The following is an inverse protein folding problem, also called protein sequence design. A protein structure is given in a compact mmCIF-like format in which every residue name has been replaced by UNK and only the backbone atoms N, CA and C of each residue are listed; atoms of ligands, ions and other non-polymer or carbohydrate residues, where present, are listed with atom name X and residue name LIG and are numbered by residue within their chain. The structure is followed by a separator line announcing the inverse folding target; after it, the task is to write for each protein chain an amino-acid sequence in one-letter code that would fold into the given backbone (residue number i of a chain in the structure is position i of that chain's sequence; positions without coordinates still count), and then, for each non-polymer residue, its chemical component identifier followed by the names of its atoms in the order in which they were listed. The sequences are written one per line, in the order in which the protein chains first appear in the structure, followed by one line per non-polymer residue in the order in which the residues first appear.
data_IF_472718104558
#
_entry.id   IF_472718104558
#
_cell.length_a   1.000
_cell.length_b   1.000
_cell.length_c   1.000
_cell.angle_alpha   90.00
_cell.angle_beta   90.00
_cell.angle_gamma   90.00
#
_symmetry.space_group_name_H-M   'P 1'
#
loop_
_entity.id
_entity.type
_entity.pdbx_description
1 polymer ?
#
# COMPACT_ATOMS: atom_id res chain seq x y z
N UNK A 1 29.19 -23.75 41.46
CA UNK A 1 29.00 -22.45 40.45
C UNK A 1 28.51 -23.59 39.26
N UNK A 2 27.44 -23.60 38.94
CA UNK A 2 27.38 -24.28 37.31
C UNK A 2 27.31 -23.66 36.35
N UNK A 3 27.87 -23.71 35.41
CA UNK A 3 27.77 -23.20 34.15
C UNK A 3 26.67 -22.99 33.90
N UNK A 4 25.86 -21.82 33.49
CA UNK A 4 24.25 -22.16 33.17
C UNK A 4 24.77 -22.25 32.15
N UNK A 5 24.54 -22.99 31.06
CA UNK A 5 24.31 -23.63 29.75
C UNK A 5 23.11 -23.08 29.08
N UNK A 6 23.13 -21.91 28.52
CA UNK A 6 22.33 -20.85 28.11
C UNK A 6 21.91 -21.72 26.45
N UNK A 7 20.71 -22.40 26.93
CA UNK A 7 20.11 -23.12 25.59
C UNK A 7 19.71 -22.15 24.81
N UNK A 8 20.02 -21.75 23.34
CA UNK A 8 19.57 -20.69 23.30
C UNK A 8 18.40 -21.26 22.56
N UNK A 9 17.21 -20.84 23.25
CA UNK A 9 16.10 -21.29 22.28
C UNK A 9 15.54 -21.39 21.02
N UNK A 10 15.42 -22.52 20.06
CA UNK A 10 15.46 -22.37 18.76
C UNK A 10 14.53 -21.53 18.09
N UNK A 11 14.68 -21.05 17.04
CA UNK A 11 14.23 -20.28 16.01
C UNK A 11 12.68 -20.94 15.56
N UNK A 12 11.39 -20.76 15.74
CA UNK A 12 9.89 -21.54 15.35
C UNK A 12 9.78 -21.77 13.97
N UNK A 13 9.57 -22.24 13.63
CA UNK A 13 9.01 -22.38 12.18
C UNK A 13 7.75 -21.84 11.82
N UNK A 14 7.41 -21.34 11.00
CA UNK A 14 6.01 -20.42 10.29
C UNK A 14 5.38 -21.60 10.42
N UNK A 15 3.88 -21.07 10.85
CA UNK A 15 2.86 -21.54 10.14
C UNK A 15 2.40 -21.77 9.15
N UNK A 16 1.77 -22.70 8.49
CA UNK A 16 1.24 -22.28 7.35
C UNK A 16 -0.05 -21.50 7.35
N UNK A 17 -0.24 -21.34 5.82
CA UNK A 17 -1.53 -19.97 5.96
C UNK A 17 -3.38 -20.40 5.88
N UNK A 18 -3.87 -19.50 6.48
CA UNK A 18 -5.11 -19.98 6.82
C UNK A 18 -6.24 -20.17 5.52
N UNK A 19 -6.72 -21.32 5.46
CA UNK A 19 -7.43 -22.40 4.11
C UNK A 19 -7.68 -21.05 2.90
N UNK A 20 -7.85 -21.49 2.09
CA UNK A 20 -7.92 -20.78 0.88
C UNK A 20 -8.91 -20.12 0.53
N UNK A 21 -10.33 -20.56 0.69
CA UNK A 21 -11.61 -20.67 1.30
C UNK A 21 -12.18 -19.38 2.47
N UNK A 22 -11.28 -19.66 2.98
CA UNK A 22 -11.58 -18.14 4.33
C UNK A 22 -11.23 -16.91 4.09
N UNK A 23 -10.16 -16.95 2.93
CA UNK A 23 -9.75 -15.38 1.93
C UNK A 23 -10.98 -15.37 1.11
N UNK A 24 -11.30 -15.99 0.59
CA UNK A 24 -12.00 -15.39 -0.67
C UNK A 24 -13.45 -15.33 0.09
N UNK A 25 -14.01 -15.83 0.61
CA UNK A 25 -15.05 -15.65 1.72
C UNK A 25 -15.26 -14.21 2.29
N UNK A 26 -13.72 -13.66 3.27
CA UNK A 26 -13.56 -12.42 3.58
C UNK A 26 -13.56 -11.25 2.42
N UNK A 27 -12.87 -11.65 1.28
CA UNK A 27 -12.96 -10.83 -0.10
C UNK A 27 -14.13 -10.43 -0.56
N UNK A 28 -15.05 -11.21 -0.85
CA UNK A 28 -16.69 -11.51 -1.30
C UNK A 28 -17.47 -10.58 -0.26
N UNK A 29 -17.38 -11.07 1.40
CA UNK A 29 -18.26 -10.40 2.01
C UNK A 29 -17.63 -8.96 2.28
N UNK A 30 -16.42 -7.95 1.77
CA UNK A 30 -15.89 -6.98 1.86
C UNK A 30 -16.40 -6.08 0.73
N UNK A 31 -16.50 -7.00 -0.64
CA UNK A 31 -17.04 -6.46 -1.91
C UNK A 31 -18.68 -6.39 -1.76
N UNK A 32 -19.32 -6.91 -1.02
CA UNK A 32 -20.83 -6.76 -0.65
C UNK A 32 -20.81 -5.85 0.22
N UNK A 33 -20.31 -5.55 1.58
CA UNK A 33 -20.52 -3.92 2.05
C UNK A 33 -20.01 -2.98 2.02
N UNK A 34 -18.83 -3.32 0.75
CA UNK A 34 -18.54 -2.22 -0.01
C UNK A 34 -19.66 -1.19 -0.70
N UNK A 35 -20.41 -2.78 -1.53
CA UNK A 35 -21.53 -2.07 -3.22
C UNK A 35 -22.08 -1.76 -1.83
N UNK A 36 -23.16 -1.93 -0.77
CA UNK A 36 -24.27 -2.18 0.07
C UNK A 36 -24.19 -0.64 0.55
N UNK A 37 -22.78 -0.06 1.16
CA UNK A 37 -22.36 1.47 1.68
C UNK A 37 -22.67 2.37 0.56
N UNK A 38 -22.19 1.81 -0.36
CA UNK A 38 -22.37 3.08 -1.50
C UNK A 38 -23.31 2.71 -2.64
N UNK A 39 -24.13 2.04 -2.15
CA UNK A 39 -25.19 2.16 -2.72
C UNK A 39 -26.56 3.09 -2.35
N UNK A 40 -26.02 2.97 -1.00
CA UNK A 40 -26.87 4.14 0.67
C UNK A 40 -26.24 5.42 0.05
N UNK A 41 -24.96 5.81 -0.10
CA UNK A 41 -24.07 7.30 0.10
C UNK A 41 -24.34 7.82 -1.56
N UNK A 42 -24.62 6.96 -2.85
CA UNK A 42 -24.51 7.25 -3.82
C UNK A 42 -26.14 7.64 -4.34
N UNK A 43 -27.00 7.64 -3.63
CA UNK A 43 -28.28 7.59 -3.78
C UNK A 43 -28.98 7.15 -4.87
N UNK A 44 -28.70 5.51 -4.67
CA UNK A 44 -29.33 4.38 -5.50
C UNK A 44 -28.77 4.25 -6.79
N UNK A 45 -27.49 5.33 -7.37
CA UNK A 45 -27.45 5.28 -8.68
C UNK A 45 -26.23 3.48 -9.47
N UNK A 46 -26.89 2.50 -8.82
CA UNK A 46 -26.38 1.34 -8.86
C UNK A 46 -25.48 0.95 -10.24
N UNK A 47 -25.65 1.66 -11.34
CA UNK A 47 -24.85 1.43 -12.13
C UNK A 47 -23.74 2.32 -12.39
N UNK A 48 -23.26 3.33 -11.74
CA UNK A 48 -22.31 4.18 -11.99
C UNK A 48 -21.43 3.76 -10.63
N UNK A 49 -21.96 3.26 -9.49
CA UNK A 49 -21.45 1.68 -8.59
C UNK A 49 -20.52 0.54 -8.86
N UNK A 50 -21.49 0.73 -10.01
CA UNK A 50 -20.55 -1.29 -10.91
C UNK A 50 -20.09 -0.58 -11.64
N UNK A 51 -19.89 0.35 -12.58
CA UNK A 51 -18.98 1.09 -13.11
C UNK A 51 -17.86 1.49 -12.23
N UNK A 52 -17.44 2.43 -11.41
CA UNK A 52 -16.56 2.32 -10.50
C UNK A 52 -16.02 1.16 -9.67
N UNK A 53 -16.48 0.40 -9.48
CA UNK A 53 -15.69 -1.46 -9.32
C UNK A 53 -15.25 -2.22 -10.66
N UNK A 54 -15.53 -1.56 -11.26
CA UNK A 54 -14.95 -2.26 -13.03
C UNK A 54 -13.83 -1.25 -13.02
N UNK A 55 -13.68 -0.17 -12.77
CA UNK A 55 -12.41 0.63 -12.98
C UNK A 55 -11.52 -0.11 -11.80
N UNK A 56 -12.22 -0.14 -10.69
CA UNK A 56 -11.46 -0.33 -10.09
C UNK A 56 -10.45 -1.61 -9.56
N UNK A 57 -11.59 -2.85 -10.44
CA UNK A 57 -10.98 -3.77 -10.29
C UNK A 57 -9.42 -4.35 -11.55
N UNK A 58 -9.52 -2.96 -12.81
CA UNK A 58 -8.88 -2.99 -13.95
C UNK A 58 -7.66 -2.45 -12.94
N UNK A 59 -7.58 -1.33 -12.41
CA UNK A 59 -6.53 -0.68 -11.49
C UNK A 59 -5.47 -1.73 -10.60
N UNK A 60 -6.62 -2.60 -9.73
CA UNK A 60 -6.10 -3.34 -9.08
C UNK A 60 -5.52 -5.22 -9.85
N UNK A 61 -5.33 -5.24 -11.31
CA UNK A 61 -5.85 -6.13 -11.69
C UNK A 61 -3.78 -5.86 -12.94
N UNK A 62 -3.58 -4.86 -12.76
CA UNK A 62 -2.85 -4.04 -13.12
C UNK A 62 -1.42 -4.24 -12.20
N UNK A 63 -2.15 -4.01 -10.61
CA UNK A 63 -1.16 -4.55 -9.75
C UNK A 63 -0.87 -6.15 -9.46
N UNK A 64 -1.71 -6.40 -9.29
CA UNK A 64 -1.82 -8.08 -9.32
C UNK A 64 -0.77 -8.80 -10.41
N UNK A 65 -1.30 -8.56 -11.76
CA UNK A 65 -0.45 -9.11 -13.12
C UNK A 65 1.71 -8.68 -12.76
N UNK A 66 1.68 -6.98 -11.96
CA UNK A 66 2.52 -7.12 -11.77
C UNK A 66 3.51 -8.14 -10.65
N UNK A 67 2.88 -7.84 -9.87
CA UNK A 67 3.15 -8.73 -8.66
C UNK A 67 3.49 -9.95 -8.96
N UNK A 68 2.11 -10.58 -9.71
CA UNK A 68 2.61 -12.27 -10.46
C UNK A 68 4.08 -12.34 -11.34
N UNK A 69 4.11 -11.18 -11.97
CA UNK A 69 5.26 -11.39 -13.49
C UNK A 69 6.22 -11.27 -12.45
N UNK A 70 6.89 -10.35 -11.28
CA UNK A 70 7.76 -10.30 -10.06
C UNK A 70 8.12 -11.74 -9.35
N UNK A 71 6.86 -12.55 -9.14
CA UNK A 71 7.20 -13.78 -8.14
C UNK A 71 6.62 -13.06 -6.89
N UNK A 72 5.78 -12.10 -6.24
CA UNK A 72 5.35 -12.07 -5.12
C UNK A 72 5.03 -13.46 -4.98
N UNK A 73 5.21 -13.87 -3.42
CA UNK A 73 4.01 -14.78 -2.69
C UNK A 73 2.97 -14.38 -2.11
N UNK A 74 1.95 -14.75 -2.21
CA UNK A 74 0.48 -14.94 -1.33
C UNK A 74 0.06 -13.56 -2.06
N UNK A 75 -0.17 -13.38 -3.38
CA UNK A 75 -0.78 -12.46 -4.19
C UNK A 75 -2.09 -12.72 -3.83
N UNK A 76 -2.86 -11.89 -3.16
CA UNK A 76 -4.44 -11.58 -2.56
C UNK A 76 -5.03 -10.37 -3.16
N UNK A 77 -6.09 -10.33 -3.58
CA UNK A 77 -7.11 -8.84 -3.29
C UNK A 77 -8.28 -9.21 -2.53
N UNK A 78 -7.94 -7.55 -1.65
CA UNK A 78 -8.98 -7.42 -1.01
C UNK A 78 -10.25 -6.40 -1.01
N UNK A 79 -10.92 -6.23 -0.90
CA UNK A 79 -11.97 -5.40 -0.59
C UNK A 79 -12.23 -4.58 0.74
N UNK A 80 -11.79 -3.03 1.14
CA UNK A 80 -11.89 -2.56 2.32
C UNK A 80 -12.90 -1.42 1.97
N UNK A 81 -14.45 -1.40 2.85
CA UNK A 81 -15.60 -0.86 2.77
C UNK A 81 -14.73 0.47 2.92
N UNK A 82 -15.38 1.66 2.09
CA UNK A 82 -14.87 3.23 2.52
C UNK A 82 -13.61 3.74 1.29
N UNK A 83 -12.97 2.33 1.70
CA UNK A 83 -11.59 2.55 0.98
C UNK A 83 -11.25 2.19 -0.54
N UNK A 84 -11.97 1.32 -0.99
CA UNK A 84 -11.80 0.47 -2.41
C UNK A 84 -11.09 -0.79 -2.27
N UNK A 85 -10.35 -1.30 -3.39
CA UNK A 85 -9.58 -2.92 -3.71
C UNK A 85 -8.33 -2.01 -3.24
N UNK A 86 -7.72 -3.81 -2.75
CA UNK A 86 -6.14 -3.22 -3.11
C UNK A 86 -5.92 -4.90 -3.06
N UNK A 87 -4.48 -5.04 -3.84
CA UNK A 87 -4.10 -5.92 -3.87
C UNK A 87 -2.44 -5.87 -2.88
N UNK A 88 -2.18 -7.07 -1.62
CA UNK A 88 -1.81 -7.83 -1.00
C UNK A 88 -0.63 -9.01 -1.20
N UNK A 89 0.91 -8.55 -1.34
CA UNK A 89 1.51 -9.92 -1.11
C UNK A 89 2.44 -9.71 -0.74
N UNK A 90 2.99 -10.44 -0.38
CA UNK A 90 4.63 -10.91 0.14
C UNK A 90 5.38 -10.91 -0.87
N UNK A 91 6.55 -9.38 -0.62
CA UNK A 91 7.16 -9.66 -1.62
C UNK A 91 8.78 -10.46 -1.21
N UNK A 92 9.11 -11.04 -2.45
CA UNK A 92 10.31 -12.08 -2.09
C UNK A 92 11.78 -10.75 -2.36
N UNK A 93 12.76 -11.22 -3.32
CA UNK A 93 14.07 -10.70 -3.27
C UNK A 93 13.74 -9.66 -4.79
N UNK A 94 13.06 -8.98 -4.54
CA UNK A 94 12.81 -7.39 -5.55
C UNK A 94 13.43 -6.33 -5.64
N UNK A 95 14.07 -5.75 -6.49
CA UNK A 95 14.29 -4.45 -6.80
C UNK A 95 13.33 -3.61 -6.44
N UNK A 96 14.21 -2.24 -6.35
CA UNK A 96 13.74 -1.07 -6.16
C UNK A 96 12.63 -1.07 -7.59
N UNK A 97 13.14 -1.41 -8.69
CA UNK A 97 12.76 -1.03 -10.09
C UNK A 97 11.59 -1.66 -10.01
N UNK A 98 11.68 -2.93 -9.61
CA UNK A 98 10.62 -3.69 -9.82
C UNK A 98 9.10 -3.05 -8.87
N UNK A 99 9.53 -2.39 -7.99
CA UNK A 99 8.95 -2.17 -6.91
C UNK A 99 8.15 -0.41 -7.82
N UNK A 100 8.62 0.06 -8.09
CA UNK A 100 8.11 1.04 -8.86
C UNK A 100 7.17 0.86 -9.89
N UNK A 101 7.67 -0.27 -10.95
CA UNK A 101 6.53 -0.75 -12.27
C UNK A 101 5.37 -1.14 -11.08
N UNK A 102 5.46 -2.46 -10.46
CA UNK A 102 4.10 -2.68 -9.58
C UNK A 102 3.43 -1.62 -9.39
N UNK A 103 3.70 -0.16 -8.97
CA UNK A 103 3.34 0.94 -8.35
C UNK A 103 2.71 1.70 -9.54
N UNK A 104 3.42 1.67 -10.45
CA UNK A 104 2.61 2.33 -11.64
C UNK A 104 1.78 1.23 -12.95
N UNK A 105 1.40 -0.02 -12.39
CA UNK A 105 1.03 -1.15 -13.12
C UNK A 105 -0.69 -0.98 -12.94
N UNK A 106 -0.94 -0.20 -12.14
CA UNK A 106 -2.28 0.28 -11.88
C UNK A 106 -2.85 1.19 -12.35
N UNK A 107 -2.21 2.37 -11.93
CA UNK A 107 -2.30 3.79 -12.53
C UNK A 107 -2.52 3.99 -14.15
N UNK A 108 -1.55 3.33 -14.46
CA UNK A 108 -0.96 3.77 -15.88
C UNK A 108 -1.69 3.01 -16.94
N UNK A 109 -2.11 1.80 -16.66
CA UNK A 109 -3.17 1.22 -17.88
C UNK A 109 -4.64 1.74 -17.16
N UNK A 110 -4.74 2.28 -16.25
CA UNK A 110 -6.26 2.73 -16.14
C UNK A 110 -6.17 4.47 -16.50
N UNK A 111 -5.26 5.01 -16.86
CA UNK A 111 -5.51 6.47 -17.73
C UNK A 111 -5.25 6.44 -18.72
N UNK A 112 -4.42 5.37 -19.65
CA UNK A 112 -4.75 4.71 -21.02
C UNK A 112 -5.89 4.53 -21.30
N UNK A 113 -6.52 3.31 -20.64
CA UNK A 113 -8.09 3.17 -20.61
C UNK A 113 -8.64 4.32 -20.89
N UNK A 114 -8.82 5.15 -20.18
CA UNK A 114 -9.61 6.11 -19.94
C UNK A 114 -9.19 7.27 -20.80
N UNK A 115 -8.01 7.72 -21.16
CA UNK A 115 -7.97 8.28 -22.69
C UNK A 115 -8.52 7.88 -23.88
N UNK A 116 -8.36 6.26 -24.00
CA UNK A 116 -8.58 5.67 -25.42
C UNK A 116 -10.51 5.72 -25.20
N UNK A 117 -11.24 5.72 -23.77
CA UNK A 117 -12.71 6.24 -24.15
C UNK A 117 -12.96 7.46 -24.18
N UNK A 118 -12.11 8.55 -23.71
CA UNK A 118 -12.18 9.74 -24.61
C UNK A 118 -12.09 9.86 -25.73
N UNK A 119 -11.37 9.26 -26.44
CA UNK A 119 -11.35 9.38 -28.02
C UNK A 119 -12.14 8.99 -28.26
N UNK A 120 -12.83 7.99 -28.01
CA UNK A 120 -14.13 7.12 -28.42
C UNK A 120 -15.76 7.85 -28.21
N UNK A 121 -15.68 8.61 -27.33
CA UNK A 121 -16.76 9.73 -26.80
C UNK A 121 -16.22 10.48 -28.15
N UNK A 122 -15.29 11.21 -28.21
CA UNK A 122 -15.28 12.37 -29.39
C UNK A 122 -15.67 11.98 -30.87
N UNK A 123 -15.24 10.28 -30.97
CA UNK A 123 -15.90 10.18 -32.49
C UNK A 123 -17.22 9.98 -32.49
N UNK A 124 -17.84 9.06 -31.42
CA UNK A 124 -19.64 8.63 -31.31
C UNK A 124 -20.18 9.65 -30.67
N UNK A 125 -19.98 11.01 -29.86
CA UNK A 125 -20.63 11.87 -28.82
C UNK A 125 -21.86 10.92 -27.64
N UNK A 126 -21.19 9.65 -27.59
CA UNK A 126 -22.39 9.03 -26.34
C UNK A 126 -21.44 9.29 -25.24
N UNK A 127 -22.12 10.18 -24.49
CA UNK A 127 -21.97 10.46 -22.84
C UNK A 127 -21.58 9.58 -22.10
N UNK A 128 -22.10 8.06 -22.56
CA UNK A 128 -22.01 6.84 -21.33
C UNK A 128 -19.93 6.93 -21.68
N UNK A 129 -19.44 6.87 -23.00
CA UNK A 129 -17.87 7.13 -22.54
C UNK A 129 -17.44 8.55 -22.08
N UNK A 130 -17.86 9.12 -21.91
CA UNK A 130 -17.26 10.39 -21.40
C UNK A 130 -17.15 10.01 -20.13
N UNK A 131 -17.78 9.89 -19.50
CA UNK A 131 -18.38 9.35 -17.73
C UNK A 131 -17.55 8.32 -17.08
N UNK A 132 -17.25 7.54 -18.17
CA UNK A 132 -16.42 5.96 -17.96
C UNK A 132 -15.02 6.44 -18.21
N UNK A 133 -14.25 7.19 -19.41
CA UNK A 133 -13.29 7.90 -19.23
C UNK A 133 -12.73 9.08 -17.87
N UNK A 134 -13.90 9.53 -17.59
CA UNK A 134 -13.31 10.40 -16.57
C UNK A 134 -13.34 9.50 -15.26
N UNK A 135 -13.97 8.44 -14.96
CA UNK A 135 -13.94 7.96 -13.58
C UNK A 135 -12.98 6.35 -13.66
N UNK A 136 -12.14 6.58 -14.82
CA UNK A 136 -11.26 6.14 -15.04
C UNK A 136 -9.71 6.86 -14.61
N UNK A 137 -10.00 8.38 -15.57
CA UNK A 137 -8.52 9.34 -15.14
C UNK A 137 -8.93 9.70 -14.32
N UNK A 138 -9.42 9.99 -13.47
CA UNK A 138 -9.94 10.70 -11.91
C UNK A 138 -9.46 9.60 -10.93
N UNK A 139 -9.82 8.44 -10.86
CA UNK A 139 -9.53 7.32 -9.95
C UNK A 139 -8.22 7.21 -10.05
N UNK A 140 -7.27 7.10 -11.40
CA UNK A 140 -5.89 6.62 -11.41
C UNK A 140 -5.12 8.05 -11.03
N UNK A 141 -5.72 8.87 -11.34
CA UNK A 141 -4.82 10.39 -11.11
C UNK A 141 -4.78 11.10 -9.56
N UNK A 142 -6.24 10.54 -8.68
CA UNK A 142 -6.16 10.14 -7.26
C UNK A 142 -5.22 9.31 -6.52
N UNK A 143 -5.01 8.19 -7.32
CA UNK A 143 -4.31 7.15 -6.38
C UNK A 143 -2.54 7.80 -7.02
N UNK A 144 -1.96 8.25 -8.08
CA UNK A 144 -1.32 9.27 -8.49
C UNK A 144 -0.59 10.43 -7.62
N UNK A 145 -1.90 10.83 -7.11
CA UNK A 145 -1.17 11.99 -5.87
C UNK A 145 -0.13 11.42 -5.44
N UNK A 146 0.50 12.41 -4.80
CA UNK A 146 1.73 12.73 -4.03
C UNK A 146 1.62 12.44 -1.95
N UNK A 147 0.54 11.68 -2.15
CA UNK A 147 -0.04 11.36 -0.87
C UNK A 147 0.04 10.03 -0.74
N UNK A 148 1.04 9.34 0.69
CA UNK A 148 0.63 8.04 0.99
C UNK A 148 -0.62 7.90 1.84
N UNK A 149 -1.87 6.66 1.74
CA UNK A 149 -1.02 5.38 1.24
C UNK A 149 -1.40 5.25 -0.38
N UNK A 150 -1.61 6.04 -0.95
CA UNK A 150 -1.99 6.21 -2.60
C UNK A 150 -0.35 5.26 -3.14
N UNK A 151 -0.63 5.05 -4.58
CA UNK A 151 0.87 4.42 -5.33
C UNK A 151 1.54 5.83 -5.35
N UNK A 152 1.09 6.88 -6.02
CA UNK A 152 1.73 8.58 -5.80
C UNK A 152 2.81 8.33 -5.15
N UNK A 153 1.92 8.55 -3.37
CA UNK A 153 2.65 8.58 -2.52
C UNK A 153 3.69 8.02 -2.05
N UNK A 154 3.61 6.31 -2.30
CA UNK A 154 4.57 5.05 -2.20
C UNK A 154 5.58 5.03 -3.48
N UNK A 155 5.11 5.68 -4.55
CA UNK A 155 6.40 5.99 -5.68
C UNK A 155 7.24 6.95 -4.89
N UNK A 156 6.64 7.72 -5.05
CA UNK A 156 8.00 9.25 -4.24
C UNK A 156 8.49 8.57 -3.16
N UNK A 157 7.96 7.92 -1.97
CA UNK A 157 8.86 7.30 -1.00
C UNK A 157 9.91 6.63 -1.30
N UNK A 158 9.66 5.39 -3.01
CA UNK A 158 10.46 4.68 -3.22
C UNK A 158 11.75 5.50 -4.10
N UNK A 159 11.27 6.30 -4.80
CA UNK A 159 12.41 7.50 -5.58
C UNK A 159 12.95 8.02 -4.46
N UNK A 160 12.70 8.31 -3.48
CA UNK A 160 13.75 9.26 -2.38
C UNK A 160 15.16 8.37 -2.11
N UNK A 161 14.93 6.75 -2.46
CA UNK A 161 16.15 6.04 -2.28
C UNK A 161 17.06 6.39 -1.17
N UNK A 162 16.32 6.61 0.33
CA UNK A 162 17.39 6.51 1.21
C UNK A 162 15.85 6.43 2.22
N UNK A 163 16.08 4.92 3.18
CA UNK A 163 15.75 5.07 4.43
C UNK A 163 15.84 6.13 5.11
N UNK A 164 15.44 7.32 4.87
CA UNK A 164 14.77 8.43 5.63
C UNK A 164 14.05 8.18 6.75
N UNK A 165 14.08 7.17 7.45
CA UNK A 165 13.19 7.27 9.06
C UNK A 165 12.52 8.45 8.91
N UNK A 166 12.46 9.70 9.01
CA UNK A 166 12.13 10.88 9.30
C UNK A 166 11.50 11.43 8.46
N UNK A 167 11.92 11.09 6.68
CA UNK A 167 11.43 12.16 5.48
C UNK A 167 9.72 11.28 5.61
N UNK A 168 9.63 9.62 5.56
CA UNK A 168 8.41 9.34 5.27
C UNK A 168 7.65 9.72 6.51
N UNK A 169 7.79 9.69 7.35
CA UNK A 169 6.18 10.36 8.55
C UNK A 169 6.19 11.88 8.49
N UNK A 170 6.88 12.36 7.90
CA UNK A 170 6.92 14.11 7.52
C UNK A 170 6.06 13.96 6.69
N UNK A 171 5.98 13.38 5.56
CA UNK A 171 5.33 13.29 4.22
C UNK A 171 4.03 12.86 4.51
N UNK A 172 3.94 11.51 5.47
CA UNK A 172 2.44 11.17 5.54
C UNK A 172 1.46 12.21 6.69
N UNK A 173 2.49 12.97 7.47
CA UNK A 173 1.67 14.26 8.54
C UNK A 173 1.48 15.52 7.19
N UNK A 174 2.30 15.98 6.74
CA UNK A 174 2.21 16.75 5.49
C UNK A 174 0.51 16.29 5.03
N UNK A 175 0.71 15.03 3.94
CA UNK A 175 -0.47 14.64 3.21
C UNK A 175 -1.32 14.60 4.62
N UNK A 176 -1.52 14.06 5.69
CA UNK A 176 -2.55 14.28 6.56
C UNK A 176 -3.05 15.54 7.04
N UNK A 177 -2.62 16.28 7.13
CA UNK A 177 -2.66 17.82 7.54
C UNK A 177 -3.47 18.59 6.30
N UNK A 178 -2.82 18.15 4.85
CA UNK A 178 -3.70 18.59 3.47
C UNK A 178 -4.91 18.05 3.27
N UNK A 179 -5.00 16.88 3.50
CA UNK A 179 -6.30 16.15 3.22
C UNK A 179 -7.39 16.86 4.11
N UNK A 180 -6.89 16.92 5.98
CA UNK A 180 -7.66 17.29 6.67
C UNK A 180 -8.25 19.07 6.64
N UNK A 181 -7.61 19.72 6.40
CA UNK A 181 -7.83 21.52 5.82
C UNK A 181 -9.04 21.43 4.52
N UNK A 182 -8.25 20.19 3.25
CA UNK A 182 -9.34 19.90 2.06
C UNK A 182 -10.71 19.42 2.87
N UNK A 183 -10.61 18.42 3.70
CA UNK A 183 -12.25 18.33 4.05
C UNK A 183 -12.83 19.22 4.79
N UNK A 184 -12.24 20.47 5.93
CA UNK A 184 -13.24 21.51 6.23
C UNK A 184 -13.52 22.40 5.15
N UNK A 185 -12.79 22.60 3.70
CA UNK A 185 -12.79 23.50 2.72
C UNK A 185 -14.29 23.34 2.10
N UNK A 186 -14.57 21.98 1.74
CA UNK A 186 -14.94 21.50 1.05
C UNK A 186 -16.18 20.45 1.84
N UNK A 187 -16.44 20.78 3.17
CA UNK A 187 -17.23 20.20 4.03
C UNK A 187 -17.59 18.98 4.11
N UNK A 188 -16.92 17.94 3.03
CA UNK A 188 -16.62 16.66 3.35
C UNK A 188 -15.84 15.96 4.09
N UNK A 189 -16.83 15.91 4.77
CA UNK A 189 -16.05 14.86 6.39
C UNK A 189 -15.90 13.43 6.07
N UNK A 190 -16.38 13.23 5.36
CA UNK A 190 -15.99 11.75 4.51
C UNK A 190 -14.16 11.37 4.31
N UNK A 191 -13.80 12.25 3.88
CA UNK A 191 -12.13 12.39 4.07
C UNK A 191 -11.33 12.65 5.94
N UNK A 192 -12.10 12.92 6.62
CA UNK A 192 -11.72 12.96 7.70
C UNK A 192 -11.29 11.06 8.28
N UNK A 193 -12.34 10.33 7.57
CA UNK A 193 -12.03 8.75 8.00
C UNK A 193 -10.46 8.30 7.28
N UNK A 194 -10.28 9.03 5.78
CA UNK A 194 -9.15 8.67 5.37
C UNK A 194 -7.57 9.09 6.30
N UNK A 195 -8.00 10.25 6.42
CA UNK A 195 -7.10 11.17 7.65
C UNK A 195 -6.73 10.67 8.74
N UNK A 196 -7.71 9.66 9.63
CA UNK A 196 -7.54 8.94 10.61
C UNK A 196 -7.09 7.56 10.12
N UNK A 197 -6.98 6.90 9.39
CA UNK A 197 -6.25 5.94 8.53
C UNK A 197 -4.68 6.19 8.43
N UNK A 198 -4.54 7.77 7.60
CA UNK A 198 -2.97 8.12 8.09
C UNK A 198 -2.74 8.36 9.18
N UNK A 199 -3.20 8.98 10.10
CA UNK A 199 -2.89 9.25 11.63
C UNK A 199 -2.21 7.43 12.12
N UNK A 200 -3.26 6.48 11.69
CA UNK A 200 -2.89 5.39 12.60
C UNK A 200 -1.66 4.44 11.99
N UNK A 201 -1.25 4.83 10.66
CA UNK A 201 -0.02 4.66 9.92
C UNK A 201 1.17 5.17 10.16
N UNK A 202 0.90 6.31 10.44
CA UNK A 202 1.90 7.08 11.15
C UNK A 202 2.38 6.77 12.48
N UNK A 203 1.32 6.58 13.47
CA UNK A 203 1.81 5.51 14.77
C UNK A 203 2.78 4.56 14.81
N UNK A 204 2.23 3.90 13.79
CA UNK A 204 2.49 2.11 13.20
C UNK A 204 4.24 2.84 12.78
N UNK A 205 4.45 3.89 11.38
CA UNK A 205 5.94 4.49 11.41
C UNK A 205 6.76 4.35 12.44
N UNK A 206 6.11 5.52 13.15
CA UNK A 206 6.49 6.14 14.25
C UNK A 206 7.53 4.79 15.17
N UNK A 207 6.93 4.10 15.39
CA UNK A 207 6.80 2.77 16.43
C UNK A 207 7.79 2.09 15.64
N UNK A 208 7.81 1.51 14.62
CA UNK A 208 8.66 1.19 14.04
C UNK A 208 10.28 1.36 13.85
N UNK A 209 10.20 2.79 13.38
CA UNK A 209 11.94 3.43 13.12
C UNK A 209 12.00 3.58 15.14
N UNK A 210 11.43 3.56 15.71
CA UNK A 210 12.13 2.97 17.38
C UNK A 210 12.61 2.04 17.41
N UNK A 211 12.26 0.96 17.02
CA UNK A 211 12.18 -0.64 17.34
C UNK A 211 14.03 -0.49 15.79
N UNK A 212 13.56 -0.15 14.93
CA UNK A 212 14.94 0.46 14.15
C UNK A 212 16.02 0.65 14.92
N UNK A 213 15.65 1.76 15.31
CA UNK A 213 16.97 2.47 15.92
C UNK A 213 17.32 1.66 17.31
N UNK A 214 16.42 0.90 18.13
CA UNK A 214 16.77 0.03 19.37
C UNK A 214 17.74 -1.11 18.93
N UNK A 215 17.34 -1.73 17.51
CA UNK A 215 17.97 -2.92 16.90
C UNK A 215 19.53 -2.05 16.36
N UNK A 216 19.27 -0.89 15.90
CA UNK A 216 20.76 -0.24 15.65
C UNK A 216 21.64 -0.19 16.67
N UNK A 217 21.34 0.27 17.48
CA UNK A 217 22.11 0.65 18.83
C UNK A 217 22.41 -0.74 19.32
N UNK A 218 21.89 -1.57 18.93
CA UNK A 218 22.07 -3.66 19.70
C UNK A 218 22.70 -4.09 18.77
N UNK A 219 23.16 -3.27 17.76
CA UNK A 219 24.06 -3.96 16.48
C UNK A 219 23.53 -5.17 16.06
N UNK A 220 22.50 -5.48 16.03
CA UNK A 220 21.22 -6.81 15.53
C UNK A 220 21.18 -6.68 13.79
N UNK A 221 21.19 -7.29 13.23
CA UNK A 221 21.14 -7.44 11.82
C UNK A 221 20.23 -7.68 11.36
N UNK A 222 19.23 -6.84 11.20
CA UNK A 222 17.70 -7.01 10.54
C UNK A 222 17.47 -6.77 9.00
N UNK A 223 18.40 -6.83 7.89
CA UNK A 223 18.54 -6.97 6.57
C UNK A 223 18.54 -8.31 6.25
N UNK A 224 18.23 -9.19 6.71
CA UNK A 224 18.17 -10.69 6.35
C UNK A 224 16.73 -11.46 6.26
N UNK A 225 17.07 -12.17 5.23
CA UNK A 225 15.41 -13.21 5.51
C UNK A 225 15.15 -13.42 6.64
N UNK A 226 14.13 -14.24 7.11
CA UNK A 226 13.45 -14.98 8.14
C UNK A 226 14.19 -16.30 8.66
N UNK A 227 14.51 -16.71 7.47
CA UNK A 227 15.07 -18.41 7.16
C UNK A 227 16.71 -17.89 7.39
N UNK A 228 17.37 -16.63 6.76
CA UNK A 228 19.00 -16.83 7.51
C UNK A 228 18.65 -15.88 8.29
N UNK A 229 18.12 -15.98 9.39
CA UNK A 229 18.23 -15.24 10.56
C UNK A 229 18.86 -16.27 11.68
N UNK A 230 19.84 -16.35 12.39
CA UNK A 230 20.78 -17.50 13.41
C UNK A 230 19.42 -17.29 14.72
N UNK A 231 19.37 -18.07 15.10
CA UNK A 231 18.41 -18.49 16.59
C UNK A 231 18.80 -17.23 17.32
N UNK A 232 19.84 -16.98 17.53
CA UNK A 232 20.25 -15.83 18.60
C UNK A 232 20.06 -14.19 17.84
N UNK A 233 19.82 -13.97 16.71
CA UNK A 233 19.49 -13.05 15.90
C UNK A 233 18.15 -12.65 16.08
N UNK A 234 17.28 -13.89 15.95
CA UNK A 234 15.91 -13.74 16.30
C UNK A 234 15.88 -13.06 17.41
N UNK A 235 16.12 -14.20 18.50
CA UNK A 235 15.92 -13.89 19.81
C UNK A 235 15.95 -12.28 20.55
N UNK A 236 17.22 -11.66 20.25
CA UNK A 236 17.71 -10.42 19.96
C UNK A 236 16.70 -9.77 19.73
N UNK A 237 15.88 -9.66 18.30
CA UNK A 237 14.78 -8.82 17.58
C UNK A 237 13.20 -8.73 18.21
N UNK A 238 13.05 -10.21 18.71
CA UNK A 238 11.95 -10.78 19.69
C UNK A 238 12.10 -9.67 20.63
N UNK A 239 13.08 -9.56 21.64
CA UNK A 239 13.37 -9.10 22.79
C UNK A 239 12.50 -7.60 22.62
N UNK A 240 13.42 -7.07 21.50
CA UNK A 240 13.39 -5.39 20.95
C UNK A 240 12.01 -5.45 20.70
N UNK A 241 10.42 -6.03 20.06
CA UNK A 241 9.87 -6.17 19.93
C UNK A 241 8.68 -6.10 21.02
N UNK A 242 9.08 -7.04 21.98
CA UNK A 242 7.67 -7.43 22.85
C UNK A 242 7.94 -6.36 23.88
N UNK A 243 9.45 -5.56 24.08
CA UNK A 243 9.45 -4.38 24.80
C UNK A 243 8.47 -3.18 24.26
N UNK A 244 8.43 -2.63 22.95
CA UNK A 244 8.01 -1.93 22.55
C UNK A 244 6.71 -1.93 21.92
N UNK A 245 6.03 -3.02 21.43
CA UNK A 245 4.64 -3.69 20.75
C UNK A 245 3.79 -3.68 21.78
N UNK A 246 3.52 -3.02 22.22
CA UNK A 246 1.88 -3.08 23.75
C UNK A 246 0.90 -4.26 23.53
N UNK A 247 1.17 -5.14 22.47
CA UNK A 247 -0.04 -5.90 22.37
C UNK A 247 0.56 -7.24 22.85
N UNK A 248 2.18 -6.84 22.77
CA UNK A 248 3.23 -8.17 22.75
C UNK A 248 3.83 -8.32 24.05
N UNK A 249 3.52 -7.48 25.26
CA UNK A 249 3.93 -7.19 25.84
C UNK A 249 3.67 -8.20 27.31
N UNK A 250 2.43 -9.21 26.97
CA UNK A 250 1.93 -10.39 27.73
C UNK A 250 2.91 -11.89 27.57
N UNK A 251 4.17 -11.40 26.52
CA UNK A 251 4.87 -12.43 26.69
C UNK A 251 6.49 -12.01 27.04
N UNK A 252 6.97 -13.21 27.49
CA UNK A 252 8.32 -13.51 28.27
C UNK A 252 9.39 -12.96 27.32
N UNK A 253 10.20 -12.21 27.40
CA UNK A 253 11.27 -11.49 27.00
C UNK A 253 12.18 -12.43 26.68
N UNK A 254 12.76 -13.81 27.40
CA UNK A 254 13.85 -14.23 27.33
C UNK A 254 12.93 -15.60 26.98
N UNK A 255 11.63 -16.27 27.27
CA UNK A 255 11.30 -17.80 27.03
C UNK A 255 10.21 -17.57 25.76
N UNK A 256 10.61 -18.19 24.58
CA UNK A 256 9.30 -18.75 23.75
C UNK A 256 7.98 -19.36 24.12
N UNK A 257 7.19 -19.16 24.19
CA UNK A 257 5.82 -18.90 24.57
C UNK A 257 5.53 -20.23 22.93
N UNK A 258 4.42 -21.10 23.78
CA UNK A 258 3.75 -22.10 22.41
C UNK A 258 3.07 -21.19 21.51
N UNK A 259 2.02 -19.74 22.01
CA UNK A 259 1.75 -19.06 20.78
C UNK A 259 2.27 -17.68 20.28
N UNK A 260 3.64 -18.80 19.69
CA UNK A 260 4.75 -17.61 19.08
C UNK A 260 3.83 -16.96 18.09
N UNK A 261 3.01 -17.20 17.25
CA UNK A 261 2.78 -17.34 15.87
C UNK A 261 2.86 -15.47 15.72
N UNK A 262 2.15 -14.51 16.88
CA UNK A 262 1.92 -13.09 16.63
C UNK A 262 3.54 -12.58 16.53
N UNK A 263 4.08 -13.09 17.39
CA UNK A 263 5.52 -12.39 17.64
C UNK A 263 6.34 -12.60 16.59
N UNK A 264 6.29 -13.85 15.64
CA UNK A 264 7.15 -14.00 14.17
C UNK A 264 6.46 -13.59 13.16
N UNK A 265 4.96 -13.04 13.11
CA UNK A 265 4.33 -12.49 12.35
C UNK A 265 5.38 -10.61 12.19
N UNK A 266 5.39 -10.58 13.66
CA UNK A 266 6.09 -9.00 13.91
C UNK A 266 7.40 -9.15 13.22
N UNK A 267 8.54 -9.91 13.48
CA UNK A 267 9.66 -10.31 13.34
C UNK A 267 9.74 -10.14 11.87
N UNK A 268 8.88 -11.18 11.19
CA UNK A 268 8.83 -11.06 9.61
C UNK A 268 8.35 -9.93 9.05
N UNK A 269 7.86 -9.29 9.55
CA UNK A 269 7.47 -7.83 9.23
C UNK A 269 8.52 -6.73 9.17
N UNK A 270 9.25 -7.26 10.39
CA UNK A 270 10.43 -5.94 10.56
C UNK A 270 11.68 -6.37 9.24
N UNK A 271 11.79 -7.89 9.57
CA UNK A 271 13.07 -7.34 8.46
C UNK A 271 12.96 -6.98 7.36
N UNK A 272 13.71 -6.38 6.98
CA UNK A 272 13.89 -5.90 5.34
C UNK A 272 14.57 -7.14 4.78
N UNK A 273 14.07 -7.65 3.70
CA UNK A 273 14.69 -8.18 2.78
C UNK A 273 15.59 -7.35 1.79
N UNK A 274 16.57 -7.87 1.70
CA UNK A 274 17.74 -7.80 1.06
C UNK A 274 17.12 -6.46 -0.50
N UNK A 275 16.55 -5.50 -0.58
CA UNK A 275 16.01 -4.67 -1.39
C UNK A 275 17.46 -4.10 -1.83
N UNK A 276 17.81 -4.74 -3.46
CA UNK A 276 18.86 -3.91 -3.53
C UNK A 276 18.51 -2.67 -4.61
N UNK A 277 19.47 -1.76 -3.54
CA UNK A 277 19.03 -0.03 -4.45
C UNK A 277 19.80 -0.47 -5.30
N UNK A 278 19.34 -0.87 -6.69
CA UNK A 278 19.82 -1.15 -7.92
C UNK A 278 19.33 0.25 -8.86
N UNK A 279 18.87 1.45 -8.19
CA UNK A 279 18.35 2.57 -9.42
C UNK A 279 19.29 3.89 -9.25
N UNK A 280 20.09 3.78 -10.76
CA UNK A 280 20.62 5.28 -11.24
C UNK A 280 19.92 6.54 -11.12
N UNK A 281 20.38 7.11 -11.00
CA UNK A 281 19.67 8.65 -10.87
C UNK A 281 18.96 9.08 -12.16
N UNK A 282 19.48 8.37 -13.12
CA UNK A 282 18.64 8.80 -14.55
C UNK A 282 17.70 7.96 -14.95
N UNK A 283 17.62 6.64 -13.75
CA UNK A 283 16.21 6.27 -14.00
C UNK A 283 15.11 6.79 -12.98
N UNK A 284 15.52 7.65 -12.00
CA UNK A 284 14.59 8.13 -11.51
C UNK A 284 14.78 9.14 -12.08
N UNK A 285 14.94 10.04 -12.51
CA UNK A 285 14.67 11.35 -13.80
C UNK A 285 13.39 10.57 -14.44
N UNK A 286 13.54 9.73 -15.31
CA UNK A 286 12.37 8.87 -15.95
C UNK A 286 11.35 8.61 -15.60
N UNK A 287 11.12 8.29 -14.09
CA UNK A 287 9.92 7.86 -13.64
C UNK A 287 9.35 9.04 -13.19
N UNK A 288 9.96 9.94 -12.47
CA UNK A 288 9.23 11.54 -12.37
C UNK A 288 8.66 12.08 -13.36
N UNK A 289 9.40 11.93 -14.55
CA UNK A 289 8.57 12.26 -15.65
C UNK A 289 7.46 11.99 -16.39
N UNK A 290 7.62 10.25 -15.76
CA UNK A 290 5.98 9.57 -16.56
C UNK A 290 5.55 10.12 -15.47
N UNK A 291 5.72 9.55 -14.42
CA UNK A 291 4.49 9.96 -12.85
C UNK A 291 3.72 10.89 -13.26
N UNK A 292 4.45 12.68 -13.60
CA UNK A 292 4.47 13.87 -13.53
C UNK A 292 3.31 14.05 -15.68
N UNK A 293 3.46 13.20 -16.18
CA UNK A 293 3.35 12.99 -17.45
C UNK A 293 1.86 12.56 -17.55
N UNK A 294 1.83 11.48 -17.19
CA UNK A 294 0.39 11.22 -16.49
C UNK A 294 -0.33 11.54 -15.37
N UNK A 295 -0.39 11.90 -14.69
CA UNK A 295 -0.84 13.00 -13.46
C UNK A 295 -1.14 14.07 -14.53
N UNK A 296 -0.58 14.71 -14.93
CA UNK A 296 -0.75 16.26 -15.16
C UNK A 296 -1.74 16.35 -17.09
N UNK A 297 -1.38 15.56 -18.03
CA UNK A 297 -1.54 15.45 -19.19
C UNK A 297 -3.06 14.90 -19.81
N UNK A 298 -3.52 14.27 -18.69
CA UNK A 298 -5.13 13.72 -18.75
C UNK A 298 -5.83 15.19 -18.37
N UNK A 299 -5.30 15.65 -17.65
CA UNK A 299 -6.16 17.25 -16.79
C UNK A 299 -5.98 18.07 -17.81
N UNK A 300 -4.85 18.31 -18.80
CA UNK A 300 -4.76 19.37 -19.44
C UNK A 300 -5.66 19.02 -20.99
N UNK A 301 -5.66 17.87 -21.30
CA UNK A 301 -6.53 17.42 -22.09
C UNK A 301 -8.04 17.44 -21.96
N UNK A 302 -8.51 16.85 -21.01
CA UNK A 302 -9.97 17.36 -20.41
C UNK A 302 -10.02 19.24 -20.39
N UNK A 303 -9.81 19.95 -20.28
CA UNK A 303 -9.65 21.12 -20.01
C UNK A 303 -9.29 21.85 -20.90
N UNK A 304 -9.07 21.22 -21.96
CA UNK A 304 -8.70 21.74 -23.40
C UNK A 304 -9.76 21.15 -24.93
N UNK A 305 -10.26 20.15 -24.07
CA UNK A 305 -11.00 19.56 -25.10
C UNK A 305 -12.64 19.20 -25.03
N UNK A 306 -12.50 19.49 -23.79
CA UNK A 306 -14.12 19.86 -23.44
C UNK A 306 -14.75 20.78 -22.78
N UNK A 307 -14.80 21.93 -23.20
CA UNK A 307 -15.15 23.35 -22.90
C UNK A 307 -15.90 23.58 -22.77
N UNK A 308 -17.34 22.67 -22.71
CA UNK A 308 -18.82 22.55 -22.76
C UNK A 308 -19.69 21.50 -21.82
N UNK A 309 -18.53 20.90 -21.79
CA UNK A 309 -19.00 19.45 -20.03
C UNK A 309 -17.76 19.98 -18.41
N UNK A 310 -18.88 20.35 -17.59
CA UNK A 310 -18.36 20.70 -16.91
C UNK A 310 -18.02 19.61 -16.08
N UNK A 311 -17.02 19.58 -15.36
CA UNK A 311 -16.00 18.32 -15.01
C UNK A 311 -16.32 18.84 -13.22
N UNK A 312 -17.53 19.48 -12.39
CA UNK A 312 -18.59 19.60 -11.76
C UNK A 312 -20.24 19.93 -12.37
#
# INVERSE_FOLDING_TARGET
MDAGNTVVSKKPVPEEMPETKAIWLKALLSLVLYIGIYYFLFQQKIKWILLLVVVMIIHEAGHFIAMKYFKYKDVQLFFVPFLGAFVSGRPGIISQRQRIITLLAGPLPGIITGILLFVIFKYNQQIFYYHLSLMFVLLNIFNLLPVSPLDGGQLIENLSSGTNRIIQPIFLAASGIALFYFALVTHNYFILLIVWLIVTRLRAQIMQNRIYNDLDKSSVPYNKSYEALSDEEYMNIRKCIIRRVPSLKSYDEDEISDDEGPVMEYVQKLLKGTAKNDMTLQYKIVVIAVWIIFTVFPIIMYVLCTPGYHIF
#
